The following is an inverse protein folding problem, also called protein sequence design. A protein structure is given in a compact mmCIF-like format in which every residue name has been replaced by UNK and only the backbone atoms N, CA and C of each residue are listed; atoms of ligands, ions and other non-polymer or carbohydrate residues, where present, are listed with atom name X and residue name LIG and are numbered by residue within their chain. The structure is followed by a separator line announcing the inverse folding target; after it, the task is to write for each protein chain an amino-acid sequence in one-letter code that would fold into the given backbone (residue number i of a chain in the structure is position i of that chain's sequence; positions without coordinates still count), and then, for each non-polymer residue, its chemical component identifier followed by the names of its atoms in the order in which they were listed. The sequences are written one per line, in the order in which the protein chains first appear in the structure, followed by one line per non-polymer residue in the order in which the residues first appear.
data_IF_913836653778
#
_entry.id   IF_913836653778
#
_cell.length_a   1.000
_cell.length_b   1.000
_cell.length_c   1.000
_cell.angle_alpha   90.00
_cell.angle_beta   90.00
_cell.angle_gamma   90.00
#
_symmetry.space_group_name_H-M   'P 1'
#
loop_
_entity.id
_entity.type
_entity.pdbx_description
1 polymer ?
#
# COMPACT_ATOMS: atom_id res chain seq x y z
N UNK A 1 3.24 8.04 -1.25
CA UNK A 1 1.91 8.39 -0.53
C UNK A 1 2.13 9.26 0.48
N UNK A 2 3.32 9.31 1.33
CA UNK A 2 3.31 10.34 2.42
C UNK A 2 4.10 11.98 1.96
N UNK A 3 4.55 12.53 1.14
CA UNK A 3 4.86 13.32 0.60
C UNK A 3 4.03 13.94 -0.61
N UNK A 4 2.95 13.58 -1.42
CA UNK A 4 2.16 13.18 -2.44
C UNK A 4 2.80 13.98 -3.85
N UNK A 5 4.51 14.15 -4.00
CA UNK A 5 5.20 14.49 -4.87
C UNK A 5 5.74 13.09 -5.34
N UNK A 6 5.67 12.13 -6.55
CA UNK A 6 6.36 11.45 -7.17
C UNK A 6 8.23 11.47 -6.96
N UNK A 7 9.03 10.77 -6.35
CA UNK A 7 10.20 10.61 -6.20
C UNK A 7 10.93 10.68 -7.14
N UNK A 8 10.67 10.00 -8.53
CA UNK A 8 11.23 9.83 -9.82
C UNK A 8 11.70 8.73 -10.10
N UNK A 9 11.61 7.49 -8.96
CA UNK A 9 12.16 5.96 -9.43
C UNK A 9 11.55 6.03 -10.87
N UNK A 10 9.89 6.30 -11.06
CA UNK A 10 9.63 5.49 -12.44
C UNK A 10 10.06 6.10 -13.26
N UNK A 11 10.21 7.40 -13.72
CA UNK A 11 10.73 8.23 -14.14
C UNK A 11 12.24 7.98 -14.77
N UNK A 12 13.00 7.54 -14.03
CA UNK A 12 14.45 7.14 -14.13
C UNK A 12 14.71 6.22 -14.51
N UNK A 13 13.52 4.83 -14.34
CA UNK A 13 14.23 3.92 -13.83
C UNK A 13 15.52 3.68 -13.29
N UNK A 14 15.89 3.96 -12.62
CA UNK A 14 16.96 3.70 -12.06
C UNK A 14 17.54 4.36 -10.25
N UNK A 15 18.68 4.45 -9.39
CA UNK A 15 18.09 4.94 -8.28
C UNK A 15 18.07 5.99 -8.09
N UNK A 16 17.10 6.86 -8.29
CA UNK A 16 17.37 8.26 -8.25
C UNK A 16 17.93 8.87 -7.41
N UNK A 17 18.97 10.20 -7.12
CA UNK A 17 19.79 10.42 -6.08
C UNK A 17 20.52 9.38 -4.85
N UNK A 18 20.68 8.17 -5.93
CA UNK A 18 21.59 6.99 -5.09
C UNK A 18 20.67 6.57 -3.70
N UNK A 19 19.41 7.01 -3.74
CA UNK A 19 18.91 6.93 -2.08
C UNK A 19 18.37 4.99 -1.66
N UNK A 20 18.75 4.33 -2.78
CA UNK A 20 18.32 3.08 -2.62
C UNK A 20 19.34 2.55 -1.75
N UNK A 21 20.65 3.20 -2.92
CA UNK A 21 21.81 2.85 -2.09
C UNK A 21 22.58 3.23 -0.99
N UNK A 22 21.97 4.63 -1.10
CA UNK A 22 22.09 5.38 0.36
C UNK A 22 21.08 4.93 1.97
N UNK A 23 20.12 3.84 1.45
CA UNK A 23 19.45 3.43 2.86
C UNK A 23 20.29 2.21 3.19
N UNK A 24 20.59 1.00 1.93
CA UNK A 24 21.86 -0.34 2.59
C UNK A 24 22.91 -0.01 2.88
N UNK A 25 23.66 1.50 2.63
CA UNK A 25 24.58 1.32 3.59
C UNK A 25 24.53 2.24 4.71
N UNK A 26 23.52 2.50 5.20
CA UNK A 26 23.05 3.14 6.39
C UNK A 26 22.79 2.60 7.06
N UNK A 27 21.61 1.63 6.58
CA UNK A 27 21.24 0.20 7.69
C UNK A 27 22.26 -0.43 8.26
N UNK A 28 23.43 -0.73 7.16
CA UNK A 28 24.94 -1.78 7.64
C UNK A 28 25.16 -0.90 8.63
N UNK A 29 25.43 0.44 9.03
CA UNK A 29 26.25 1.32 9.80
C UNK A 29 25.47 0.87 10.81
N UNK A 30 24.06 1.29 10.86
CA UNK A 30 23.87 1.37 12.32
C UNK A 30 23.33 -0.07 12.62
N UNK A 31 23.18 -0.91 12.19
CA UNK A 31 23.01 -2.38 12.76
C UNK A 31 24.42 -2.73 13.36
N UNK A 32 26.00 -2.25 12.47
CA UNK A 32 26.69 -2.49 13.26
C UNK A 32 26.74 -1.84 14.84
N UNK A 33 26.29 -0.46 14.83
CA UNK A 33 26.22 0.47 15.92
C UNK A 33 25.35 0.05 16.79
N UNK A 34 24.36 -0.73 16.66
CA UNK A 34 23.18 -1.17 17.39
C UNK A 34 24.25 -2.86 18.28
N UNK A 35 24.59 -3.26 17.80
CA UNK A 35 25.37 -4.31 17.87
C UNK A 35 26.66 -4.54 19.33
N UNK A 36 27.15 -3.58 18.92
CA UNK A 36 27.90 -3.08 20.08
C UNK A 36 27.77 -1.99 21.36
N UNK A 37 27.09 -1.93 22.50
CA UNK A 37 25.93 -1.40 23.17
C UNK A 37 27.67 -0.39 23.75
N UNK A 38 28.70 -0.72 23.70
CA UNK A 38 29.95 0.43 24.43
C UNK A 38 30.31 1.65 23.64
N UNK A 39 30.02 1.48 22.02
CA UNK A 39 29.97 2.51 21.32
C UNK A 39 28.49 3.33 21.17
N UNK A 40 27.63 2.20 20.78
CA UNK A 40 26.00 2.93 21.02
C UNK A 40 25.69 3.83 22.12
N UNK A 41 26.32 3.60 23.04
CA UNK A 41 26.12 4.28 24.37
C UNK A 41 27.05 5.63 23.99
N UNK A 42 28.71 5.50 23.43
CA UNK A 42 29.02 6.37 23.25
C UNK A 42 28.98 7.40 21.90
N UNK A 43 28.47 6.26 21.05
CA UNK A 43 27.64 7.58 19.89
C UNK A 43 26.34 8.46 20.55
N UNK A 44 25.64 7.97 21.40
CA UNK A 44 24.41 8.41 22.30
C UNK A 44 24.85 9.84 23.27
N UNK A 45 25.90 9.47 24.24
CA UNK A 45 26.07 10.34 25.42
C UNK A 45 27.11 11.30 25.28
N UNK A 46 27.78 11.32 24.29
CA UNK A 46 28.79 11.85 24.23
C UNK A 46 28.74 13.20 23.06
N UNK A 47 28.61 14.58 22.78
CA UNK A 47 29.16 15.23 21.72
C UNK A 47 29.48 14.47 20.52
N UNK A 48 30.82 14.44 20.51
CA UNK A 48 31.79 13.74 19.52
C UNK A 48 31.24 12.94 19.09
N UNK A 49 30.41 11.41 19.88
CA UNK A 49 30.18 10.21 19.52
C UNK A 49 28.37 10.45 18.37
N UNK A 50 27.71 11.87 18.92
CA UNK A 50 26.87 11.80 18.18
C UNK A 50 27.10 12.50 16.70
N UNK A 51 28.29 13.62 16.59
CA UNK A 51 28.17 13.82 15.33
C UNK A 51 28.98 13.19 14.49
N UNK A 52 29.89 12.07 14.97
CA UNK A 52 30.52 10.82 14.15
C UNK A 52 29.68 9.92 13.96
N UNK A 53 28.20 9.03 14.78
CA UNK A 53 27.61 7.62 14.76
C UNK A 53 26.08 7.94 14.44
N UNK A 54 25.76 9.82 14.46
CA UNK A 54 24.31 9.94 14.14
C UNK A 54 23.95 10.77 12.94
N UNK A 55 23.46 10.40 12.23
CA UNK A 55 22.85 11.04 11.00
C UNK A 55 22.09 12.42 11.36
N UNK A 56 22.89 13.25 10.58
CA UNK A 56 22.28 14.63 10.67
C UNK A 56 21.86 15.38 9.21
N UNK A 57 20.71 16.00 9.10
CA UNK A 57 20.02 16.94 8.10
C UNK A 57 21.09 17.43 6.86
N UNK A 58 22.35 17.84 7.67
CA UNK A 58 23.25 18.24 6.96
C UNK A 58 24.32 17.13 6.37
N UNK A 59 24.09 15.84 6.45
CA UNK A 59 25.00 15.30 5.83
C UNK A 59 24.81 15.02 4.56
N UNK A 60 25.79 15.04 3.93
CA UNK A 60 25.52 15.00 2.03
C UNK A 60 25.29 13.14 1.70
N UNK A 61 25.49 12.57 2.52
CA UNK A 61 25.24 11.52 2.31
C UNK A 61 24.32 10.37 2.92
N UNK A 62 24.13 9.45 2.83
CA UNK A 62 23.50 8.21 3.57
C UNK A 62 21.35 9.03 4.68
N UNK A 63 22.07 8.62 5.53
CA UNK A 63 20.34 9.19 5.78
C UNK A 63 19.82 10.93 5.79
N UNK A 64 21.08 11.45 5.98
CA UNK A 64 21.03 12.92 5.86
C UNK A 64 20.53 13.80 4.99
N UNK A 65 20.57 12.85 3.55
CA UNK A 65 20.02 13.37 2.14
C UNK A 65 18.15 12.98 2.46
N UNK A 66 18.03 12.52 2.99
CA UNK A 66 16.52 12.29 3.62
C UNK A 66 16.08 12.94 4.55
N UNK A 67 16.76 13.29 5.88
CA UNK A 67 16.31 14.68 6.19
C UNK A 67 15.98 15.38 6.03
N UNK A 68 16.94 16.18 5.11
CA UNK A 68 17.29 17.13 4.31
C UNK A 68 16.36 17.86 3.54
N UNK A 69 15.80 16.55 2.84
CA UNK A 69 14.69 16.38 1.73
C UNK A 69 13.75 16.86 2.24
N UNK A 70 13.43 15.91 3.37
CA UNK A 70 11.89 15.78 4.44
C UNK A 70 11.46 17.16 5.02
N UNK A 71 13.02 17.77 5.49
CA UNK A 71 12.98 19.05 5.89
C UNK A 71 12.73 20.51 5.11
N UNK A 72 13.17 20.40 3.98
CA UNK A 72 12.88 21.11 2.82
C UNK A 72 11.88 21.48 2.34
N UNK A 73 10.88 19.98 2.22
CA UNK A 73 9.68 19.97 1.81
C UNK A 73 8.73 20.55 2.51
N UNK A 74 8.44 19.85 4.05
CA UNK A 74 7.85 20.46 5.00
C UNK A 74 8.12 21.91 5.32
N UNK A 75 9.75 22.68 5.43
CA UNK A 75 9.34 23.78 5.48
C UNK A 75 8.63 24.53 4.33
N UNK A 76 8.83 24.29 3.09
CA UNK A 76 8.55 24.84 1.84
C UNK A 76 7.01 24.74 2.06
N UNK A 77 5.99 23.63 2.01
CA UNK A 77 4.64 23.49 2.58
C UNK A 77 4.09 24.27 3.35
N UNK A 78 4.66 24.24 4.86
CA UNK A 78 4.55 24.71 5.85
C UNK A 78 4.71 27.01 5.90
N UNK A 79 5.71 27.17 5.04
CA UNK A 79 5.97 28.41 4.21
C UNK A 79 5.00 29.03 3.18
N UNK A 80 4.19 28.15 2.23
CA UNK A 80 3.80 28.54 0.90
C UNK A 80 2.11 28.40 1.71
N UNK A 81 1.55 29.44 1.93
CA UNK A 81 -0.16 29.51 1.52
C UNK A 81 -0.67 29.01 0.08
N UNK A 82 0.48 28.39 -0.80
CA UNK A 82 -0.10 27.98 -1.74
C UNK A 82 -0.93 26.10 -2.12
N UNK A 83 -1.98 26.51 -2.20
CA UNK A 83 -2.62 25.56 -3.15
C UNK A 83 -1.93 24.12 -3.18
N UNK A 84 -1.61 22.87 -2.08
CA UNK A 84 -0.61 21.90 -2.97
C UNK A 84 -0.99 21.24 -4.22
N UNK A 85 -0.11 21.26 -5.14
CA UNK A 85 -0.30 20.78 -6.59
C UNK A 85 -1.15 19.42 -6.94
N UNK A 86 -0.62 18.54 -5.65
CA UNK A 86 -1.48 17.38 -5.27
C UNK A 86 -2.59 17.64 -3.87
N UNK A 87 -3.67 17.83 -3.92
CA UNK A 87 -4.36 17.98 -2.66
C UNK A 87 -4.33 16.56 -1.66
N UNK A 88 -4.68 16.32 -0.56
CA UNK A 88 -4.45 15.35 0.46
C UNK A 88 -2.81 14.39 0.48
N UNK A 89 -2.06 14.44 0.37
CA UNK A 89 -1.11 13.70 0.85
C UNK A 89 -0.86 13.80 2.71
N UNK A 90 -0.55 12.65 2.99
CA UNK A 90 -0.58 12.05 4.46
C UNK A 90 0.17 13.68 4.98
N UNK A 91 1.36 14.05 4.69
CA UNK A 91 1.98 15.21 5.16
C UNK A 91 0.58 16.34 4.74
N UNK A 92 0.00 16.42 4.04
CA UNK A 92 -0.63 18.09 4.13
C UNK A 92 -2.26 17.32 4.88
N UNK A 93 -2.49 16.09 5.14
CA UNK A 93 -3.36 16.25 5.97
C UNK A 93 -2.70 16.17 8.03
N UNK A 94 -1.48 15.88 8.28
CA UNK A 94 -0.54 16.04 9.16
C UNK A 94 -0.36 17.60 9.85
N UNK A 95 -0.11 18.66 8.40
CA UNK A 95 -0.18 20.03 8.65
C UNK A 95 -1.27 20.75 8.79
N UNK A 96 -2.16 20.05 8.69
CA UNK A 96 -3.70 20.47 8.80
C UNK A 96 -4.61 20.10 9.86
N UNK A 97 -3.85 19.05 10.67
CA UNK A 97 -4.52 18.25 11.76
C UNK A 97 -4.13 19.20 13.11
N UNK A 98 -5.10 18.97 13.78
CA UNK A 98 -5.22 20.04 15.26
C UNK A 98 -5.72 18.90 16.44
N UNK A 99 -5.68 18.55 17.76
CA UNK A 99 -5.63 18.00 18.60
C UNK A 99 -6.93 18.79 18.86
N UNK A 100 -7.93 18.15 19.78
CA UNK A 100 -9.14 18.63 20.34
C UNK A 100 -8.48 20.05 21.23
N UNK A 101 -7.68 20.45 21.68
CA UNK A 101 -6.97 21.69 22.24
C UNK A 101 -6.45 22.44 21.44
N UNK A 102 -6.65 22.24 20.40
CA UNK A 102 -6.25 23.40 18.95
C UNK A 102 -4.77 23.21 18.29
N UNK A 103 -3.83 22.22 19.46
CA UNK A 103 -2.13 21.86 18.86
C UNK A 103 -2.35 20.95 17.80
N UNK A 104 -1.77 22.00 17.01
CA UNK A 104 -1.04 20.68 15.99
C UNK A 104 0.35 19.91 16.63
N UNK A 105 0.69 19.06 15.08
CA UNK A 105 1.91 17.91 15.60
C UNK A 105 2.95 18.82 15.50
N UNK A 106 3.71 18.88 15.92
CA UNK A 106 5.38 19.42 16.24
C UNK A 106 5.64 19.11 14.88
N UNK A 107 6.57 19.58 13.94
CA UNK A 107 7.11 20.01 12.82
C UNK A 107 8.06 18.68 12.73
N UNK A 108 8.91 18.82 13.89
CA UNK A 108 9.81 17.57 14.08
C UNK A 108 8.85 16.32 14.11
N UNK A 109 7.91 15.85 14.53
CA UNK A 109 7.22 14.55 14.71
C UNK A 109 6.88 14.42 13.49
N UNK A 110 6.36 15.29 12.57
CA UNK A 110 6.06 14.92 10.96
C UNK A 110 7.45 14.90 10.69
N UNK A 111 8.53 15.37 10.86
CA UNK A 111 9.51 15.28 9.83
C UNK A 111 10.28 13.78 10.10
N UNK A 112 9.93 13.30 11.46
CA UNK A 112 10.39 11.78 12.33
C UNK A 112 9.45 10.88 11.70
N UNK A 113 8.35 10.84 11.32
CA UNK A 113 7.36 10.00 11.17
C UNK A 113 7.28 9.81 9.26
N UNK A 114 7.38 11.01 8.87
CA UNK A 114 7.72 10.57 6.90
C UNK A 114 8.97 10.42 7.58
N UNK A 115 9.90 9.91 7.59
CA UNK A 115 11.44 9.68 7.48
C UNK A 115 11.03 7.80 7.77
N UNK A 116 10.25 7.61 9.28
CA UNK A 116 10.42 6.14 9.34
C UNK A 116 9.44 5.66 8.55
N UNK A 117 8.34 6.52 8.11
CA UNK A 117 7.35 6.19 6.28
C UNK A 117 8.10 5.45 5.44
N UNK A 118 9.08 6.04 5.13
CA UNK A 118 9.81 5.81 4.08
C UNK A 118 11.32 4.96 4.47
N UNK A 119 11.78 4.62 5.50
CA UNK A 119 12.73 3.42 6.30
C UNK A 119 12.00 2.11 6.16
N UNK A 120 11.34 2.18 7.02
CA UNK A 120 10.54 1.20 7.79
C UNK A 120 9.18 0.73 6.62
N UNK A 121 9.96 0.81 5.03
CA UNK A 121 8.82 0.26 3.74
C UNK A 121 8.41 -0.63 3.62
N UNK A 122 7.88 -1.50 2.37
CA UNK A 122 7.68 -2.36 2.33
C UNK A 122 8.36 -3.99 2.36
N UNK A 123 9.70 -3.16 2.06
CA UNK A 123 10.96 -4.42 1.90
C UNK A 123 11.00 -5.25 2.83
N UNK A 124 10.78 -4.72 4.47
CA UNK A 124 10.68 -5.84 5.57
C UNK A 124 10.17 -6.46 5.41
N UNK A 125 8.52 -6.24 5.23
CA UNK A 125 7.76 -6.87 5.18
C UNK A 125 7.36 -8.23 4.44
N UNK A 126 7.91 -7.63 2.93
CA UNK A 126 7.87 -8.66 1.58
C UNK A 126 8.70 -9.68 2.27
N UNK A 127 9.96 -9.16 2.43
CA UNK A 127 10.90 -10.02 2.77
C UNK A 127 10.62 -11.31 3.90
N UNK A 128 9.76 -10.78 5.29
CA UNK A 128 9.58 -11.55 5.85
C UNK A 128 8.72 -12.76 5.73
N UNK A 129 7.61 -11.84 5.07
CA UNK A 129 6.58 -13.20 4.56
C UNK A 129 7.03 -14.09 3.35
N UNK A 130 7.95 -13.46 2.62
CA UNK A 130 8.53 -14.55 1.26
C UNK A 130 9.14 -15.58 2.09
N UNK A 131 10.34 -15.15 2.95
CA UNK A 131 10.68 -16.06 3.52
C UNK A 131 10.21 -17.05 4.45
N UNK A 132 8.93 -16.76 5.34
CA UNK A 132 7.95 -17.11 6.09
C UNK A 132 7.65 -18.27 5.10
N UNK A 133 7.16 -18.32 3.68
CA UNK A 133 6.47 -19.01 2.78
C UNK A 133 6.93 -19.68 2.17
N UNK A 134 8.57 -19.23 1.75
CA UNK A 134 10.12 -20.57 1.40
C UNK A 134 10.11 -21.46 2.48
N UNK A 135 10.34 -20.83 3.40
CA UNK A 135 10.75 -21.87 4.48
C UNK A 135 9.80 -22.94 5.13
N UNK A 136 8.61 -22.37 5.08
CA UNK A 136 6.81 -23.13 5.19
C UNK A 136 6.95 -24.27 4.10
N UNK A 137 6.87 -23.77 2.78
CA UNK A 137 6.62 -24.77 1.85
C UNK A 137 8.12 -25.80 1.36
N UNK A 138 9.07 -25.36 1.85
CA UNK A 138 9.84 -26.44 1.68
C UNK A 138 10.34 -27.34 2.95
N UNK A 139 9.61 -27.50 3.75
CA UNK A 139 9.72 -28.19 4.89
C UNK A 139 8.40 -28.53 5.23
N UNK A 140 8.00 -29.58 4.22
CA UNK A 140 6.22 -30.32 3.78
C UNK A 140 5.66 -30.82 5.50
N UNK A 141 6.60 -31.21 6.52
CA UNK A 141 6.31 -31.97 7.96
C UNK A 141 6.10 -31.04 8.72
N UNK A 142 6.19 -29.68 8.61
CA UNK A 142 5.95 -28.29 9.26
C UNK A 142 4.82 -27.66 8.81
N UNK A 143 4.96 -27.65 7.54
CA UNK A 143 3.50 -27.51 6.79
C UNK A 143 2.25 -28.01 7.45
N UNK A 144 2.12 -29.70 7.24
CA UNK A 144 1.62 -30.42 7.30
C UNK A 144 0.88 -30.06 9.34
N UNK A 145 1.86 -30.18 9.73
CA UNK A 145 1.98 -29.75 11.23
C UNK A 145 0.87 -28.77 11.59
N UNK A 146 1.15 -27.41 10.89
CA UNK A 146 0.71 -26.60 11.49
C UNK A 146 -0.78 -26.34 10.27
N UNK A 147 -1.17 -27.08 9.13
CA UNK A 147 -2.64 -27.44 8.59
C UNK A 147 -3.50 -27.84 9.18
N UNK A 148 -2.99 -28.93 10.41
CA UNK A 148 -3.51 -29.71 10.84
C UNK A 148 -4.16 -29.21 12.21
N UNK A 149 -3.26 -28.23 12.74
CA UNK A 149 -3.57 -27.19 14.00
C UNK A 149 -4.85 -26.27 13.69
N UNK A 150 -3.94 -25.77 12.55
CA UNK A 150 -5.38 -24.69 11.89
C UNK A 150 -6.55 -25.51 11.92
N UNK A 151 -6.36 -26.48 11.51
CA UNK A 151 -7.92 -27.36 10.94
C UNK A 151 -8.75 -27.87 11.84
N UNK A 152 -7.63 -28.35 13.30
CA UNK A 152 -8.20 -28.60 14.61
C UNK A 152 -8.73 -27.16 15.33
N UNK A 153 -8.75 -26.37 15.34
CA UNK A 153 -8.93 -24.86 16.13
C UNK A 153 -10.22 -24.28 15.05
N UNK A 154 -10.47 -24.83 13.80
CA UNK A 154 -11.05 -24.29 12.84
C UNK A 154 -12.55 -25.59 13.62
N UNK A 155 -12.17 -26.95 13.41
CA UNK A 155 -13.19 -27.88 14.12
C UNK A 155 -13.50 -27.17 15.52
N UNK A 156 -12.72 -26.99 16.62
CA UNK A 156 -13.24 -27.01 17.96
C UNK A 156 -13.86 -26.13 18.01
N UNK A 157 -13.97 -24.57 17.09
CA UNK A 157 -14.82 -23.31 16.96
C UNK A 157 -13.63 -22.30 17.62
N UNK A 158 -12.42 -22.42 18.09
CA UNK A 158 -11.37 -21.86 18.46
C UNK A 158 -11.13 -20.50 17.80
N UNK A 159 -11.20 -20.87 16.46
CA UNK A 159 -10.89 -19.94 15.09
C UNK A 159 -12.73 -19.73 14.62
N UNK A 160 -13.01 -18.34 14.48
CA UNK A 160 -14.21 -18.34 14.47
C UNK A 160 -14.25 -18.49 12.62
N UNK A 161 -14.99 -19.36 12.22
CA UNK A 161 -15.47 -20.25 10.98
C UNK A 161 -14.87 -19.37 10.07
N UNK A 162 -14.06 -20.40 8.56
CA UNK A 162 -13.71 -19.53 7.60
C UNK A 162 -14.09 -18.54 7.19
N UNK A 163 -13.00 -17.39 7.27
CA UNK A 163 -13.50 -16.24 7.63
C UNK A 163 -13.72 -16.03 5.59
N UNK A 164 -14.74 -15.75 5.52
CA UNK A 164 -15.26 -15.37 4.10
C UNK A 164 -14.31 -14.58 3.31
N UNK A 165 -14.26 -14.92 2.42
CA UNK A 165 -13.64 -14.21 1.76
C UNK A 165 -13.97 -13.28 0.74
N UNK A 166 -13.31 -12.02 0.61
CA UNK A 166 -13.89 -11.04 0.02
C UNK A 166 -14.46 -11.96 -1.39
N UNK A 167 -14.45 -12.51 -2.07
CA UNK A 167 -14.56 -13.08 -2.95
C UNK A 167 -15.90 -14.09 -2.93
N UNK A 168 -15.88 -15.21 -2.31
CA UNK A 168 -17.26 -15.71 -1.45
C UNK A 168 -18.34 -15.54 -1.19
N UNK A 169 -18.09 -14.27 -0.27
CA UNK A 169 -19.34 -13.02 -0.25
C UNK A 169 -19.82 -12.24 -1.74
N UNK A 170 -19.27 -11.98 -2.23
CA UNK A 170 -19.11 -11.40 -3.58
C UNK A 170 -19.71 -12.17 -4.85
N UNK A 171 -19.83 -13.47 -4.47
CA UNK A 171 -20.41 -14.53 -5.36
C UNK A 171 -21.06 -15.82 -4.35
N UNK A 172 -21.74 -15.58 -3.89
CA UNK A 172 -22.43 -15.87 -2.79
C UNK A 172 -23.76 -16.04 -3.00
N UNK A 173 -24.61 -17.22 -3.50
CA UNK A 173 -25.53 -17.43 -4.00
C UNK A 173 -26.89 -16.28 -3.41
N UNK A 174 -27.47 -17.01 -2.44
CA UNK A 174 -28.00 -16.13 -1.19
C UNK A 174 -28.33 -14.73 -1.03
N UNK A 175 -26.84 -13.87 -1.78
CA UNK A 175 -27.14 -12.76 -1.83
C UNK A 175 -26.97 -12.02 -3.35
N UNK A 176 -26.62 -12.74 -4.49
CA UNK A 176 -26.90 -12.32 -5.18
C UNK A 176 -27.53 -13.27 -6.56
N UNK A 177 -27.98 -14.20 -6.12
CA UNK A 177 -29.26 -15.50 -6.58
C UNK A 177 -28.59 -16.52 -7.24
N UNK A 178 -28.85 -17.17 -8.21
CA UNK A 178 -28.08 -18.71 -9.07
C UNK A 178 -27.10 -18.12 -9.79
N UNK A 179 -26.99 -16.81 -10.33
CA UNK A 179 -26.43 -16.50 -11.42
C UNK A 179 -24.95 -15.45 -10.76
N UNK A 180 -24.51 -15.69 -9.70
CA UNK A 180 -23.70 -14.80 -8.38
C UNK A 180 -22.48 -14.61 -9.17
N UNK A 181 -21.91 -15.87 -9.67
CA UNK A 181 -20.87 -16.37 -10.23
C UNK A 181 -20.77 -15.30 -11.63
N UNK A 182 -21.77 -15.02 -12.51
CA UNK A 182 -21.80 -14.50 -13.93
C UNK A 182 -21.39 -12.78 -13.79
N UNK A 183 -20.77 -12.21 -14.49
CA UNK A 183 -20.61 -11.11 -14.95
C UNK A 183 -21.82 -9.99 -15.55
N UNK A 184 -22.45 -10.08 -14.40
CA UNK A 184 -24.16 -9.26 -15.26
C UNK A 184 -24.13 -7.80 -14.52
N UNK A 185 -23.90 -6.82 -14.81
CA UNK A 185 -24.47 -5.65 -14.73
C UNK A 185 -25.57 -5.04 -14.48
N UNK A 186 -26.28 -6.11 -15.68
CA UNK A 186 -28.04 -5.24 -15.52
C UNK A 186 -28.24 -5.72 -14.16
N UNK A 187 -27.98 -6.53 -12.97
CA UNK A 187 -28.20 -6.58 -11.45
C UNK A 187 -28.42 -5.44 -10.93
N UNK A 188 -27.26 -4.69 -10.94
CA UNK A 188 -27.32 -3.48 -10.21
C UNK A 188 -28.11 -2.27 -10.76
N UNK A 189 -28.82 -2.48 -11.86
CA UNK A 189 -29.70 -1.42 -12.83
C UNK A 189 -31.02 -1.86 -12.31
N UNK A 190 -31.42 -3.07 -12.13
CA UNK A 190 -32.88 -3.74 -11.75
C UNK A 190 -33.26 -3.69 -10.37
N UNK A 191 -31.95 -3.28 -9.20
CA UNK A 191 -32.29 -4.01 -7.87
C UNK A 191 -32.94 -2.74 -7.35
N UNK A 192 -33.81 -3.00 -6.27
CA UNK A 192 -34.45 -2.04 -5.60
C UNK A 192 -33.41 -1.12 -4.47
N UNK A 193 -33.79 0.39 -4.17
CA UNK A 193 -33.08 1.18 -3.36
C UNK A 193 -32.38 0.35 -2.14
N UNK A 194 -33.12 -1.06 -1.57
CA UNK A 194 -33.13 -1.41 -0.10
C UNK A 194 -32.03 -2.40 -0.31
N UNK A 195 -32.08 -3.40 -1.38
CA UNK A 195 -31.16 -4.45 -2.42
C UNK A 195 -29.82 -3.51 -2.83
N UNK A 196 -30.01 -2.16 -2.93
CA UNK A 196 -28.75 -1.47 -3.04
C UNK A 196 -28.14 -1.14 -1.94
N UNK A 197 -29.05 -1.06 -1.11
CA UNK A 197 -28.31 -0.56 0.16
C UNK A 197 -27.61 -1.70 0.85
N UNK A 198 -27.86 -2.92 0.86
CA UNK A 198 -28.08 -3.89 1.84
C UNK A 198 -26.90 -4.49 0.84
N UNK A 199 -26.55 -4.78 -0.39
CA UNK A 199 -24.99 -4.96 -1.26
C UNK A 199 -24.09 -3.93 -0.80
N UNK A 200 -24.21 -2.37 -0.52
CA UNK A 200 -23.41 -1.71 -0.30
C UNK A 200 -22.87 -2.11 1.24
N UNK A 201 -23.74 -2.31 2.21
CA UNK A 201 -23.10 -3.15 3.44
C UNK A 201 -22.55 -4.38 3.08
N UNK A 202 -22.65 -4.94 2.38
CA UNK A 202 -22.23 -5.91 2.38
C UNK A 202 -20.46 -6.14 1.28
N UNK A 203 -20.39 -5.06 0.97
CA UNK A 203 -19.44 -4.55 0.27
C UNK A 203 -18.09 -4.72 0.64
N UNK A 204 -17.22 -5.78 1.12
CA UNK A 204 -16.16 -6.27 1.67
C UNK A 204 -14.90 -5.86 0.75
N UNK A 205 -15.15 -5.68 -0.73
CA UNK A 205 -13.42 -5.55 -1.44
C UNK A 205 -12.51 -4.84 -0.90
N UNK A 206 -13.08 -4.00 -0.10
CA UNK A 206 -12.60 -2.97 -0.08
C UNK A 206 -11.80 -3.21 1.85
N UNK A 207 -12.21 -4.51 2.32
CA UNK A 207 -12.45 -4.52 3.66
C UNK A 207 -13.46 -4.19 4.31
N UNK A 208 -13.41 -4.56 6.06
CA UNK A 208 -14.31 -4.00 6.78
C UNK A 208 -14.00 -3.36 8.27
N UNK A 209 -14.90 -2.57 8.81
CA UNK A 209 -14.44 -2.01 10.48
C UNK A 209 -13.34 -1.35 10.16
N UNK A 210 -12.29 -1.02 11.29
CA UNK A 210 -11.36 0.32 11.23
C UNK A 210 -10.24 -0.19 10.36
N UNK A 211 -10.13 -1.40 9.79
CA UNK A 211 -9.59 -1.55 8.79
C UNK A 211 -9.67 -1.09 7.30
N UNK A 212 -10.95 -0.73 7.56
CA UNK A 212 -11.43 -0.74 5.72
C UNK A 212 -10.37 -0.08 4.75
N UNK A 213 -10.18 -0.13 3.89
CA UNK A 213 -9.10 0.18 2.62
C UNK A 213 -9.49 2.09 2.31
N UNK A 214 -8.61 2.82 3.23
CA UNK A 214 -8.92 4.21 3.06
C UNK A 214 -9.36 4.95 1.88
N UNK A 215 -8.38 4.09 1.09
CA UNK A 215 -8.30 4.62 -0.83
C UNK A 215 -9.41 4.01 -1.33
N UNK A 216 -10.53 3.61 -0.49
CA UNK A 216 -11.72 3.43 -1.45
C UNK A 216 -12.50 4.22 -2.30
N UNK A 217 -12.83 5.19 -2.28
CA UNK A 217 -12.88 6.32 -2.81
C UNK A 217 -12.45 6.98 -3.98
N UNK A 218 -10.79 6.95 -3.88
CA UNK A 218 -9.79 7.02 -4.78
C UNK A 218 -9.77 6.23 -5.91
N UNK A 219 -9.70 4.84 -5.31
CA UNK A 219 -9.97 3.43 -6.47
C UNK A 219 -10.84 3.66 -6.90
N UNK A 220 -12.20 3.94 -6.84
CA UNK A 220 -13.79 3.88 -7.45
C UNK A 220 -13.27 5.52 -8.09
N UNK A 221 -12.86 6.51 -8.07
CA UNK A 221 -12.64 7.35 -8.93
C UNK A 221 -11.81 6.67 -9.98
N UNK A 222 -10.59 6.70 -9.93
CA UNK A 222 -9.91 5.93 -10.92
C UNK A 222 -10.24 5.19 -11.80
N UNK A 223 -11.07 4.16 -11.24
CA UNK A 223 -11.75 2.87 -11.98
C UNK A 223 -12.94 4.06 -12.71
N UNK A 224 -13.45 4.41 -12.38
CA UNK A 224 -14.67 5.40 -13.13
C UNK A 224 -13.92 5.86 -14.20
N UNK A 225 -12.87 6.74 -14.18
CA UNK A 225 -12.43 7.86 -15.06
C UNK A 225 -11.68 7.24 -16.12
N UNK A 226 -10.97 5.92 -15.76
CA UNK A 226 -10.33 5.00 -16.44
C UNK A 226 -10.94 3.84 -17.39
N UNK A 227 -12.05 3.44 -16.90
CA UNK A 227 -13.32 3.09 -17.55
C UNK A 227 -14.27 3.72 -18.64
N UNK A 228 -14.61 5.02 -18.41
CA UNK A 228 -14.80 5.71 -19.21
C UNK A 228 -14.94 6.08 -20.23
N UNK A 229 -13.04 6.48 -20.25
CA UNK A 229 -11.64 7.13 -21.08
C UNK A 229 -11.67 6.26 -21.89
N UNK A 230 -11.56 5.04 -21.58
CA UNK A 230 -11.24 3.58 -22.25
C UNK A 230 -12.72 3.23 -23.46
N UNK A 231 -13.85 3.13 -22.71
CA UNK A 231 -14.65 3.27 -23.51
C UNK A 231 -15.36 3.92 -24.71
N UNK A 232 -14.74 5.28 -24.32
CA UNK A 232 -14.90 6.54 -25.33
C UNK A 232 -13.66 7.01 -26.10
N UNK A 233 -12.73 6.10 -26.03
CA UNK A 233 -11.64 6.43 -27.13
C UNK A 233 -11.34 5.61 -28.18
N UNK A 234 -11.59 3.82 -27.15
CA UNK A 234 -11.21 2.69 -28.05
C UNK A 234 -12.19 1.36 -28.19
N UNK A 235 -12.35 1.53 -29.06
CA UNK A 235 -13.18 -0.29 -29.61
C UNK A 235 -12.64 -1.39 -29.35
N UNK A 236 -12.83 -1.73 -27.92
CA UNK A 236 -11.99 -2.80 -27.07
C UNK A 236 -12.45 -4.46 -27.41
N UNK A 237 -11.67 -4.82 -28.02
CA UNK A 237 -11.53 -6.13 -28.41
C UNK A 237 -10.81 -7.45 -27.29
N UNK A 238 -10.79 -8.24 -27.39
CA UNK A 238 -10.11 -9.75 -26.62
C UNK A 238 -9.86 -10.29 -28.04
N UNK A 239 -8.34 -10.67 -27.78
CA UNK A 239 -7.65 -11.36 -28.56
C UNK A 239 -7.82 -12.97 -28.50
N UNK A 240 -8.38 -13.85 -29.56
CA UNK A 240 -8.65 -15.18 -29.33
C UNK A 240 -7.71 -15.84 -28.90
N UNK A 241 -6.72 -15.94 -28.77
CA UNK A 241 -5.65 -16.29 -27.64
C UNK A 241 -5.64 -15.82 -26.15
N UNK A 242 -6.81 -15.45 -25.39
CA UNK A 242 -6.97 -15.16 -24.01
C UNK A 242 -7.69 -15.51 -23.78
N UNK A 243 -7.26 -16.16 -22.02
CA UNK A 243 -7.77 -17.45 -21.62
C UNK A 243 -8.11 -16.46 -20.16
N UNK A 244 -9.75 -16.48 -20.36
CA UNK A 244 -9.87 -15.70 -18.65
C UNK A 244 -10.36 -16.77 -17.62
N UNK A 245 -9.35 -16.89 -16.65
CA UNK A 245 -9.50 -17.67 -15.51
C UNK A 245 -10.66 -16.97 -14.50
N UNK A 246 -11.62 -16.86 -14.30
CA UNK A 246 -12.74 -16.27 -13.77
C UNK A 246 -12.64 -16.92 -11.96
N UNK A 247 -12.32 -17.95 -11.63
CA UNK A 247 -11.52 -18.40 -10.77
C UNK A 247 -10.22 -18.47 -9.84
N UNK A 248 -9.05 -17.73 -10.67
CA UNK A 248 -7.79 -17.41 -10.35
C UNK A 248 -8.09 -15.99 -10.10
N UNK A 249 -6.79 -15.77 -9.51
CA UNK A 249 -6.27 -14.29 -9.92
C UNK A 249 -6.01 -13.82 -11.36
N UNK A 250 -6.31 -13.73 -11.97
CA UNK A 250 -5.78 -13.40 -13.76
C UNK A 250 -4.58 -12.88 -13.44
N UNK A 251 -4.00 -14.29 -13.66
CA UNK A 251 -2.39 -14.03 -14.12
C UNK A 251 -2.27 -13.34 -15.48
N UNK A 252 -1.63 -12.44 -15.69
CA UNK A 252 -1.91 -11.00 -16.85
C UNK A 252 -0.90 -12.03 -18.07
N UNK A 253 -0.64 -13.46 -17.81
CA UNK A 253 0.38 -13.92 -18.68
C UNK A 253 0.00 -14.08 -19.80
N UNK A 254 -1.71 -14.10 -20.24
CA UNK A 254 -1.78 -14.29 -21.62
C UNK A 254 -3.20 -13.23 -22.03
N UNK A 255 -3.39 -12.05 -20.82
CA UNK A 255 -4.82 -11.58 -21.10
C UNK A 255 -4.16 -10.44 -22.58
N UNK A 256 -4.45 -10.37 -23.56
CA UNK A 256 -4.19 -9.77 -25.10
C UNK A 256 -5.70 -8.48 -24.79
N UNK A 257 -5.56 -7.43 -24.72
CA UNK A 257 -6.95 -6.81 -25.08
C UNK A 257 -5.91 -5.69 -26.54
N UNK A 258 -7.04 -5.83 -27.79
CA UNK A 258 -6.68 -4.68 -28.92
C UNK A 258 -7.26 -3.43 -28.49
N UNK A 259 -6.82 -2.34 -28.47
CA UNK A 259 -7.14 -0.77 -28.42
C UNK A 259 -7.61 -0.46 -29.67
N UNK A 260 -8.32 -0.23 -30.80
CA UNK A 260 -8.72 -0.03 -31.86
C UNK A 260 -9.05 1.48 -31.91
N UNK A 261 -8.48 2.55 -32.23
CA UNK A 261 -9.02 3.80 -32.53
C UNK A 261 -10.32 3.94 -33.52
N UNK A 262 -11.50 3.77 -33.15
CA UNK A 262 -12.29 4.70 -33.88
C UNK A 262 -12.12 5.11 -34.80
N UNK A 263 -12.91 4.68 -35.89
CA UNK A 263 -12.40 5.58 -37.18
C UNK A 263 -12.95 6.95 -37.14
N UNK A 264 -12.27 8.25 -37.58
CA UNK A 264 -12.48 9.46 -37.39
C UNK A 264 -13.59 9.93 -38.27
N UNK A 265 -14.80 9.99 -37.64
CA UNK A 265 -16.41 10.60 -38.40
C UNK A 265 -15.68 12.30 -38.20
#
# INVERSE_FOLDING_TARGET
MSMGTPVGFMDAKDDVRGLIRNMEETAVREQRLSLFPPISAFARNNPLGRRLFVSSPNDRRGLGLFMAEIRQEVQQRSACATEPKYEHSMLDQWLASSSSNGQGIPQQEIEDELLMDMMAGPDSIALMATNLIFLVADQRPILQRAQAEVDAAYADGRLSGQVPTAAMIGRHPDLYGDQADEFLPDRWLAASPEQLQEWARLDVHWGVGVRKCLGKHVGLMALYKTLVALVRSFDLQLEETTTINRWSYPSSENMLLTLRMPSAQ
#
